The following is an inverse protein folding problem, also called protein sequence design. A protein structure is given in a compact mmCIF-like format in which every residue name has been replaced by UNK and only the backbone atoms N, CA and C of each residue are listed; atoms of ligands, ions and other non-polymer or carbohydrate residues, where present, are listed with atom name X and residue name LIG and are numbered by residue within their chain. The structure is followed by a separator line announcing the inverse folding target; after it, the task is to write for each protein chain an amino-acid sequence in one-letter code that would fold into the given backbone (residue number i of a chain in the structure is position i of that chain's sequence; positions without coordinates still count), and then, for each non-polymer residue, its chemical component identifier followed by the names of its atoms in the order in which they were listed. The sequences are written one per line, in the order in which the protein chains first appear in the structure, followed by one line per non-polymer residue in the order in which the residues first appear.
data_IF_206548310690
#
_entry.id   IF_206548310690
#
_cell.length_a   1.000
_cell.length_b   1.000
_cell.length_c   1.000
_cell.angle_alpha   90.00
_cell.angle_beta   90.00
_cell.angle_gamma   90.00
#
_symmetry.space_group_name_H-M   'P 1'
#
loop_
_entity.id
_entity.type
_entity.pdbx_description
1 polymer ?
#
# COMPACT_ATOMS: atom_id res chain seq x y z
N UNK A 1 1.10 7.24 19.74
CA UNK A 1 1.30 6.69 21.05
C UNK A 1 0.03 6.31 21.51
N UNK A 2 -0.84 6.56 21.32
CA UNK A 2 -2.76 5.98 21.66
C UNK A 2 -2.68 4.43 21.45
N UNK A 3 -2.22 4.04 20.45
CA UNK A 3 -2.67 2.47 19.77
C UNK A 3 -1.52 1.35 20.94
N UNK A 4 -0.47 1.83 20.98
CA UNK A 4 0.06 0.92 22.41
C UNK A 4 -0.64 1.32 23.84
N UNK A 5 -0.88 1.69 23.76
CA UNK A 5 -1.74 1.84 25.24
C UNK A 5 -3.25 1.15 25.45
N UNK A 6 -3.76 1.30 24.08
CA UNK A 6 -5.11 0.57 23.94
C UNK A 6 -4.60 -1.25 23.98
N UNK A 7 -3.51 -1.63 23.01
CA UNK A 7 -3.31 -3.25 23.24
C UNK A 7 -1.75 -2.88 22.97
N UNK A 8 -1.00 -3.28 23.73
CA UNK A 8 0.79 -3.74 23.86
C UNK A 8 1.44 -4.19 22.51
N UNK A 9 0.48 -5.31 22.16
CA UNK A 9 1.21 -6.60 21.78
C UNK A 9 0.40 -6.15 19.48
N UNK A 10 -0.18 -5.38 19.64
CA UNK A 10 -0.33 -4.40 18.25
C UNK A 10 0.68 -4.30 17.18
N UNK A 11 1.17 -5.33 16.53
CA UNK A 11 2.10 -5.23 15.63
C UNK A 11 1.89 -3.68 14.60
N UNK A 12 3.28 -2.93 15.21
CA UNK A 12 2.95 -1.30 14.40
C UNK A 12 3.92 -0.88 14.03
N UNK A 13 3.66 -1.06 12.51
CA UNK A 13 4.98 -0.71 11.67
C UNK A 13 5.13 1.08 11.47
N UNK A 14 5.75 1.94 11.86
CA UNK A 14 5.39 3.41 11.47
C UNK A 14 6.11 3.90 10.24
N UNK A 15 5.43 3.66 8.79
CA UNK A 15 6.27 4.32 7.49
C UNK A 15 6.29 5.48 7.48
N UNK A 16 7.37 5.96 6.81
CA UNK A 16 7.46 7.55 6.50
C UNK A 16 7.34 7.64 4.82
N UNK A 17 6.69 8.63 4.34
CA UNK A 17 6.11 8.18 3.17
C UNK A 17 7.85 9.41 2.72
N UNK A 18 8.83 8.64 2.03
CA UNK A 18 9.74 9.26 1.02
C UNK A 18 9.98 9.39 -0.01
N UNK A 19 9.08 8.67 -0.75
CA UNK A 19 8.38 9.27 -2.23
C UNK A 19 7.10 9.69 -2.99
N UNK A 20 7.18 10.03 -3.53
CA UNK A 20 5.75 11.28 -3.80
C UNK A 20 4.85 10.09 -4.55
N UNK A 21 3.62 9.87 -3.87
CA UNK A 21 2.63 9.46 -4.06
C UNK A 21 2.29 8.74 -5.37
N UNK A 22 2.53 9.51 -6.63
CA UNK A 22 2.49 8.80 -7.81
C UNK A 22 3.59 7.53 -8.10
N UNK A 23 5.00 7.96 -7.46
CA UNK A 23 5.70 7.24 -7.74
C UNK A 23 6.23 5.92 -6.65
N UNK A 24 4.99 5.67 -5.85
CA UNK A 24 4.72 4.62 -4.94
C UNK A 24 3.89 3.56 -5.45
N UNK A 25 2.57 4.47 -5.89
CA UNK A 25 1.68 3.68 -7.13
C UNK A 25 2.07 3.27 -8.25
N UNK A 26 3.03 3.37 -9.04
CA UNK A 26 3.80 3.10 -10.21
C UNK A 26 3.73 1.63 -10.25
N UNK A 27 4.62 0.43 -8.91
CA UNK A 27 4.66 -0.74 -8.81
C UNK A 27 3.28 -1.49 -8.57
N UNK A 28 2.23 -0.76 -8.33
CA UNK A 28 1.08 -1.27 -7.69
C UNK A 28 0.44 -1.51 -8.73
N UNK A 29 0.20 -0.74 -9.78
CA UNK A 29 -0.80 -0.56 -10.71
C UNK A 29 0.26 -1.59 -12.10
N UNK A 30 1.49 -1.90 -11.82
CA UNK A 30 1.48 -2.82 -12.53
C UNK A 30 1.62 -4.16 -12.13
N UNK A 31 1.49 -4.42 -10.70
CA UNK A 31 0.14 -5.97 -10.08
C UNK A 31 -0.75 -6.19 -10.71
N UNK A 32 -2.05 -4.52 -10.54
CA UNK A 32 -3.42 -5.04 -11.18
C UNK A 32 -3.12 -4.68 -13.18
N UNK A 33 -2.03 -4.31 -13.64
CA UNK A 33 -1.77 -4.78 -15.13
C UNK A 33 -1.50 -6.09 -15.37
N UNK A 34 -0.54 -6.60 -14.24
CA UNK A 34 -0.52 -8.42 -14.49
C UNK A 34 -1.99 -8.86 -13.92
N UNK A 35 -2.66 -8.33 -13.60
CA UNK A 35 -4.44 -9.08 -13.24
C UNK A 35 -3.77 -10.06 -11.60
N UNK A 36 -3.22 -9.62 -11.46
CA UNK A 36 -2.69 -10.16 -9.75
C UNK A 36 -3.33 -9.29 -8.15
N UNK A 37 -4.06 -8.28 -8.73
CA UNK A 37 -4.62 -7.47 -7.61
C UNK A 37 -6.32 -7.79 -7.97
N UNK A 38 -7.16 -8.53 -7.37
CA UNK A 38 -8.53 -8.13 -7.69
C UNK A 38 -9.00 -8.34 -6.42
N UNK A 39 -10.35 -7.29 -6.70
CA UNK A 39 -11.14 -6.94 -5.03
C UNK A 39 -12.59 -7.64 -5.40
N UNK A 40 -12.44 -7.94 -3.87
CA UNK A 40 -13.88 -8.13 -3.35
C UNK A 40 -15.38 -7.15 -3.35
N UNK A 41 -16.02 -7.83 -3.45
CA UNK A 41 -17.53 -6.94 -3.22
C UNK A 41 -17.27 -6.21 -1.45
N UNK A 42 -17.63 -5.19 -1.67
CA UNK A 42 -17.86 -3.88 -0.66
C UNK A 42 -16.53 -3.03 -0.71
N UNK A 43 -15.72 -3.06 -1.68
CA UNK A 43 -14.76 -2.26 -1.91
C UNK A 43 -14.99 -1.17 -2.98
N UNK A 44 -16.28 -0.32 -2.86
CA UNK A 44 -16.87 0.42 -4.04
C UNK A 44 -16.36 1.77 -3.68
N UNK A 45 -15.97 2.47 -2.14
CA UNK A 45 -15.48 3.80 -2.08
C UNK A 45 -14.03 3.51 -2.15
N UNK A 46 -13.43 2.41 -2.29
CA UNK A 46 -11.85 2.68 -2.84
C UNK A 46 -12.24 2.58 -4.52
N UNK A 47 -12.84 2.05 -5.17
CA UNK A 47 -12.90 1.98 -6.49
C UNK A 47 -13.53 3.34 -6.95
N UNK A 48 -14.13 4.06 -6.04
CA UNK A 48 -14.27 5.35 -6.24
C UNK A 48 -13.34 6.34 -6.52
N UNK A 49 -12.47 6.06 -5.43
CA UNK A 49 -11.29 6.97 -5.39
C UNK A 49 -9.88 6.54 -6.67
N UNK A 50 -10.03 5.14 -7.13
CA UNK A 50 -9.47 4.96 -7.68
C UNK A 50 -9.94 5.48 -9.44
N UNK A 51 -11.28 5.53 -9.44
CA UNK A 51 -11.48 6.35 -10.78
C UNK A 51 -11.01 7.33 -11.04
N UNK A 52 -10.89 8.24 -9.94
CA UNK A 52 -10.68 9.37 -9.37
C UNK A 52 -9.42 9.68 -9.69
N UNK A 53 -8.11 8.88 -9.80
CA UNK A 53 -7.23 8.83 -9.87
C UNK A 53 -6.34 8.93 -11.64
N UNK A 54 -6.08 10.16 -11.61
CA UNK A 54 -5.46 10.42 -13.44
C UNK A 54 -3.94 10.51 -13.13
N UNK A 55 -3.16 10.02 -14.64
CA UNK A 55 -1.96 10.21 -15.21
C UNK A 55 -1.27 11.71 -14.19
N UNK A 56 -2.34 12.61 -14.24
CA UNK A 56 -1.76 14.22 -13.83
C UNK A 56 -1.82 13.90 -12.24
N UNK A 57 -2.66 12.93 -11.17
CA UNK A 57 -2.96 13.01 -9.82
C UNK A 57 -4.09 13.06 -9.93
N UNK A 58 -4.63 12.46 -8.44
CA UNK A 58 -5.81 13.04 -8.09
C UNK A 58 -6.46 13.95 -8.43
N UNK A 59 -8.24 13.50 -8.72
CA UNK A 59 -8.92 14.82 -9.07
C UNK A 59 -9.90 15.34 -8.43
N UNK A 60 -10.00 14.50 -6.74
CA UNK A 60 -10.88 14.41 -5.97
C UNK A 60 -10.50 15.81 -5.07
N UNK A 61 -12.01 16.19 -4.18
CA UNK A 61 -11.39 17.14 -2.73
C UNK A 61 -10.26 15.98 -1.93
N UNK A 62 -9.60 16.63 -1.33
CA UNK A 62 -8.67 15.88 -0.42
C UNK A 62 -7.38 14.55 -1.04
N UNK A 63 -6.88 14.10 0.09
CA UNK A 63 -6.15 13.20 -0.51
C UNK A 63 -7.06 11.67 -0.12
N UNK A 64 -6.74 11.12 -1.69
CA UNK A 64 -6.92 9.41 -1.50
C UNK A 64 -6.11 8.64 -0.23
N UNK A 65 -7.06 8.37 0.52
CA UNK A 65 -6.92 8.18 2.20
C UNK A 65 -6.98 6.41 1.95
N UNK A 66 -7.71 5.89 0.84
CA UNK A 66 -8.15 4.59 0.57
C UNK A 66 -7.60 4.04 -0.29
N UNK A 67 -6.60 4.70 -1.51
CA UNK A 67 -6.11 4.44 -2.53
C UNK A 67 -4.24 4.21 -1.51
N UNK A 68 -4.53 5.16 -0.87
CA UNK A 68 -2.79 5.12 -0.44
C UNK A 68 -2.67 4.27 0.88
N UNK A 69 -4.08 3.68 1.65
CA UNK A 69 -3.83 2.62 2.33
C UNK A 69 -3.50 1.43 1.42
N UNK A 70 -4.20 1.29 0.43
CA UNK A 70 -4.11 0.01 -0.43
C UNK A 70 -2.86 -0.12 -1.33
N UNK A 71 -2.45 1.12 -1.34
CA UNK A 71 -0.92 0.94 -2.18
C UNK A 71 0.17 0.39 -1.11
N UNK A 72 -0.06 0.91 0.27
CA UNK A 72 1.43 0.75 1.43
C UNK A 72 0.88 -0.97 1.79
N UNK A 73 -0.22 -1.18 1.43
CA UNK A 73 -0.97 -3.01 2.14
C UNK A 73 -0.01 -3.88 0.62
N UNK A 74 -0.35 -3.32 -0.23
CA UNK A 74 0.66 -3.94 -1.08
C UNK A 74 1.87 -3.74 -1.23
N UNK A 75 2.26 -2.50 -1.16
CA UNK A 75 4.05 -2.70 -1.19
C UNK A 75 4.25 -3.82 0.24
N UNK A 76 3.43 -3.52 0.85
CA UNK A 76 4.09 -4.45 2.41
C UNK A 76 4.00 -5.80 1.97
N UNK A 77 2.91 -6.32 1.90
CA UNK A 77 2.47 -8.00 1.32
C UNK A 77 2.71 -8.72 0.27
N UNK A 78 3.60 -7.33 -0.82
CA UNK A 78 3.90 -8.36 -1.97
C UNK A 78 5.80 -7.92 -2.67
N UNK A 79 5.73 -6.23 -2.20
CA UNK A 79 6.98 -5.63 -2.91
C UNK A 79 7.71 -5.80 -2.00
N UNK A 80 7.66 -5.29 -0.60
CA UNK A 80 8.96 -5.75 0.68
C UNK A 80 9.00 -7.21 0.79
N UNK A 81 8.32 -7.97 0.40
CA UNK A 81 8.43 -9.67 0.60
C UNK A 81 9.35 -10.33 -0.40
N UNK A 82 8.78 -9.86 -1.39
CA UNK A 82 9.52 -10.11 -2.98
C UNK A 82 11.36 -9.34 -2.73
N UNK A 83 11.33 -8.09 -2.23
CA UNK A 83 12.69 -7.48 -2.07
C UNK A 83 13.86 -8.50 -1.36
N UNK A 84 13.04 -8.78 0.00
CA UNK A 84 14.06 -9.12 0.95
C UNK A 84 13.81 -10.91 0.56
N UNK A 85 13.11 -10.91 0.07
CA UNK A 85 13.00 -13.05 -1.22
C UNK A 85 14.71 -12.73 -1.93
N UNK A 86 15.19 -11.71 -2.42
CA UNK A 86 16.54 -11.43 -3.27
C UNK A 86 17.43 -11.08 -2.51
N UNK A 87 17.50 -11.24 -0.98
CA UNK A 87 18.59 -11.38 0.04
C UNK A 87 18.21 -12.27 1.19
N UNK A 88 18.17 -13.25 0.77
CA UNK A 88 18.11 -14.58 2.37
C UNK A 88 19.00 -14.47 3.09
N UNK A 89 18.70 -13.88 4.07
CA UNK A 89 19.90 -13.68 5.44
C UNK A 89 19.71 -15.01 6.60
N UNK A 90 20.39 -15.85 6.37
CA UNK A 90 21.23 -17.24 7.21
C UNK A 90 21.21 -16.52 8.59
N UNK A 91 19.71 -16.53 9.05
CA UNK A 91 20.49 -16.47 10.77
C UNK A 91 21.61 -17.67 11.77
N UNK A 92 23.11 -17.43 11.48
CA UNK A 92 23.55 -18.28 12.12
C UNK A 92 23.60 -18.22 14.29
N UNK A 93 23.05 -19.26 14.51
CA UNK A 93 23.32 -19.84 15.61
C UNK A 93 24.14 -19.20 16.19
#
# INVERSE_FOLDING_TARGET
EVLRQVDPLVSLKTVHAARGKVARAEPVAALYEQGRVSHLPGLDALEDQMCLMTARGYEGKGSPDRVDALVWALHELMIEPAAQWRSPGVRSL
#
